data_IF_524044513179
#
_entry.id   IF_524044513179
#
_cell.length_a   1.000
_cell.length_b   1.000
_cell.length_c   1.000
_cell.angle_alpha   90.00
_cell.angle_beta   90.00
_cell.angle_gamma   90.00
#
_symmetry.space_group_name_H-M   'P 1'
#
loop_
_entity.id
_entity.type
_entity.pdbx_description
1 polymer ?
#
# COMPACT_ATOMS: atom_id res chain seq x y z
N UNK A 1 -12.31 14.80 14.20
CA UNK A 1 -11.22 13.78 14.59
C UNK A 1 -11.22 12.26 15.27
N UNK A 2 -12.32 12.20 15.54
CA UNK A 2 -12.54 10.68 15.76
C UNK A 2 -12.68 9.50 14.88
N UNK A 3 -13.23 10.06 13.67
CA UNK A 3 -13.34 9.41 12.38
C UNK A 3 -11.43 8.74 11.92
N UNK A 4 -11.15 9.95 12.32
CA UNK A 4 -9.53 10.24 11.30
C UNK A 4 -8.93 8.54 12.25
N UNK A 5 -8.99 8.83 13.70
CA UNK A 5 -7.81 8.55 14.10
C UNK A 5 -8.43 6.72 14.30
N UNK A 6 -9.37 6.51 14.16
CA UNK A 6 -10.15 5.18 13.46
C UNK A 6 -9.79 4.71 12.38
N UNK A 7 -9.90 5.51 11.34
CA UNK A 7 -9.58 5.35 10.22
C UNK A 7 -8.24 4.81 9.49
N UNK A 8 -7.52 5.51 10.51
CA UNK A 8 -5.82 5.49 10.54
C UNK A 8 -5.79 4.33 11.09
N UNK A 9 -5.53 3.85 12.22
CA UNK A 9 -5.60 3.16 13.35
C UNK A 9 -5.93 1.57 12.04
N UNK A 10 -7.27 1.87 11.73
CA UNK A 10 -7.64 0.48 11.48
C UNK A 10 -7.00 0.12 10.14
N UNK A 11 -6.66 1.19 9.41
CA UNK A 11 -5.41 0.95 8.03
C UNK A 11 -4.58 0.44 8.25
N UNK A 12 -3.96 0.44 9.38
CA UNK A 12 -2.44 0.28 9.66
C UNK A 12 -1.99 -1.44 10.02
N UNK A 13 -3.11 -2.16 10.33
CA UNK A 13 -3.12 -3.70 11.06
C UNK A 13 -3.29 -4.27 9.51
N UNK A 14 -4.24 -3.69 8.82
CA UNK A 14 -4.35 -5.14 7.92
C UNK A 14 -3.32 -4.86 6.52
N UNK A 15 -2.61 -3.38 6.43
CA UNK A 15 -1.69 -3.31 5.58
C UNK A 15 -0.36 -3.59 5.78
N UNK A 16 -0.02 -3.80 7.32
CA UNK A 16 1.24 -5.03 8.02
C UNK A 16 1.05 -6.42 7.85
N UNK A 17 -0.15 -6.52 7.97
CA UNK A 17 -0.76 -8.11 7.62
C UNK A 17 -0.59 -8.37 6.28
N UNK A 18 -1.11 -8.14 5.22
CA UNK A 18 -1.55 -8.57 3.91
C UNK A 18 -0.01 -8.25 3.17
N UNK A 19 0.41 -6.82 3.82
CA UNK A 19 1.90 -6.31 3.09
C UNK A 19 2.72 -7.09 3.44
N UNK A 20 3.24 -7.41 4.59
CA UNK A 20 4.24 -8.01 5.38
C UNK A 20 4.00 -10.03 5.13
N UNK A 21 3.08 -10.48 4.82
CA UNK A 21 2.55 -12.05 4.06
C UNK A 21 3.37 -11.76 2.67
N UNK A 22 3.30 -10.93 1.80
CA UNK A 22 3.58 -10.53 0.80
C UNK A 22 5.01 -10.88 0.65
N UNK A 23 5.77 -9.76 1.45
CA UNK A 23 7.23 -9.55 1.28
C UNK A 23 7.51 -10.49 1.89
N UNK A 24 7.31 -11.28 2.71
CA UNK A 24 8.18 -12.82 3.69
C UNK A 24 7.50 -13.72 1.92
N UNK A 25 7.05 -14.03 1.52
CA UNK A 25 6.68 -14.52 0.39
C UNK A 25 7.47 -14.02 -1.14
N UNK A 26 7.76 -12.86 -1.47
CA UNK A 26 7.92 -12.64 -2.64
C UNK A 26 9.18 -12.25 -2.29
N UNK A 27 9.58 -12.07 -1.08
CA UNK A 27 11.58 -10.98 -1.02
C UNK A 27 12.26 -12.25 -2.22
N UNK A 28 12.42 -13.46 -1.05
CA UNK A 28 13.10 -14.56 -1.95
C UNK A 28 12.71 -15.31 -2.97
N UNK A 29 11.53 -15.35 -3.29
CA UNK A 29 11.14 -16.28 -4.40
C UNK A 29 11.38 -15.40 -6.08
N UNK A 30 10.80 -13.44 -5.77
CA UNK A 30 10.54 -12.81 -6.77
C UNK A 30 11.49 -11.79 -6.95
N UNK A 31 11.68 -10.75 -5.54
CA UNK A 31 12.60 -10.04 -5.69
C UNK A 31 14.12 -10.43 -5.88
N UNK A 32 14.40 -11.12 -4.57
CA UNK A 32 15.97 -11.73 -4.85
C UNK A 32 16.70 -11.98 -6.32
N UNK A 33 15.66 -12.94 -7.00
CA UNK A 33 16.17 -13.07 -8.11
C UNK A 33 16.19 -12.19 -9.30
N UNK A 34 15.52 -11.28 -9.13
CA UNK A 34 15.22 -10.49 -9.95
C UNK A 34 16.37 -8.69 -9.91
N UNK A 35 16.20 -8.32 -8.61
CA UNK A 35 16.38 -7.27 -8.17
C UNK A 35 17.60 -7.22 -6.84
N UNK A 36 18.02 -8.34 -6.96
CA UNK A 36 19.04 -9.10 -5.45
C UNK A 36 20.09 -8.49 -5.71
N UNK A 37 20.92 -7.97 -6.37
CA UNK A 37 22.02 -6.97 -6.83
C UNK A 37 22.36 -5.66 -5.93
N UNK A 38 20.28 -5.01 -5.87
CA UNK A 38 20.11 -3.69 -5.63
C UNK A 38 19.88 -3.86 -4.11
N UNK A 39 19.40 -5.10 -3.50
CA UNK A 39 19.03 -5.06 -2.14
C UNK A 39 20.23 -5.41 -1.34
N UNK A 40 19.99 -4.79 -0.17
CA UNK A 40 21.12 -4.67 0.71
C UNK A 40 20.70 -5.98 1.76
N UNK A 41 21.37 -6.71 2.55
CA UNK A 41 21.86 -7.90 3.56
C UNK A 41 20.35 -7.62 4.49
N UNK A 42 19.53 -6.92 5.00
CA UNK A 42 18.77 -6.77 5.69
C UNK A 42 17.90 -5.48 5.19
N UNK A 43 16.57 -5.32 5.89
CA UNK A 43 15.82 -3.97 5.19
C UNK A 43 16.23 -3.26 6.53
N UNK A 44 16.11 -2.11 5.96
CA UNK A 44 16.33 -0.87 7.10
C UNK A 44 15.08 -0.66 8.09
N UNK A 45 15.02 -0.83 8.93
CA UNK A 45 13.29 -0.64 9.69
C UNK A 45 13.17 0.78 10.20
N UNK A 46 13.62 2.14 10.25
CA UNK A 46 13.07 3.19 9.98
C UNK A 46 12.53 3.71 8.85
N UNK A 47 12.87 3.49 7.89
CA UNK A 47 12.58 4.03 6.67
C UNK A 47 11.31 2.91 6.63
N UNK A 48 11.47 1.59 6.61
CA UNK A 48 10.04 1.18 6.71
C UNK A 48 8.72 1.49 7.52
N UNK A 49 9.29 2.06 8.69
CA UNK A 49 8.23 1.90 9.80
C UNK A 49 7.55 3.43 9.23
N UNK A 50 8.73 4.61 8.63
CA UNK A 50 8.42 5.79 8.16
C UNK A 50 6.94 5.51 7.01
N UNK A 51 7.70 4.90 5.91
CA UNK A 51 6.73 4.82 4.87
C UNK A 51 5.26 4.16 5.43
N UNK A 52 5.49 2.90 6.29
CA UNK A 52 3.82 2.37 6.69
C UNK A 52 3.08 3.73 7.18
N UNK A 53 3.72 4.22 7.87
CA UNK A 53 2.86 6.05 9.00
C UNK A 53 2.13 6.29 7.79
N UNK A 54 2.97 7.23 7.30
CA UNK A 54 2.69 8.22 5.79
C UNK A 54 2.15 7.70 4.99
N UNK A 55 2.47 6.35 4.45
CA UNK A 55 1.39 5.37 3.47
C UNK A 55 0.11 5.62 3.90
N UNK A 56 -0.31 4.77 4.84
CA UNK A 56 -1.60 4.74 5.84
C UNK A 56 -2.15 6.32 6.39
N UNK A 57 -1.53 7.47 6.60
CA UNK A 57 -1.89 8.93 6.49
C UNK A 57 -3.12 9.21 5.26
N UNK A 58 -1.66 8.65 4.15
CA UNK A 58 -2.77 9.05 2.76
C UNK A 58 -3.70 8.62 2.41
N UNK A 59 -4.01 7.11 3.01
CA UNK A 59 -4.84 6.12 2.86
C UNK A 59 -6.08 7.18 3.73
N UNK A 60 -6.01 7.18 5.10
CA UNK A 60 -7.33 7.81 5.96
C UNK A 60 -7.67 9.11 5.00
N UNK A 61 -6.71 10.63 4.88
CA UNK A 61 -6.77 11.56 4.19
C UNK A 61 -7.36 10.87 3.26
N UNK A 62 -7.25 10.95 2.42
CA UNK A 62 -7.27 11.25 0.66
C UNK A 62 -8.57 10.29 0.42
N UNK A 63 -8.93 8.90 0.94
CA UNK A 63 -9.72 8.43 0.87
C UNK A 63 -10.91 7.73 1.78
N UNK A 64 -10.49 7.03 3.14
CA UNK A 64 -11.25 6.89 3.89
C UNK A 64 -11.46 7.58 4.72
N UNK A 65 -11.61 8.50 5.43
CA UNK A 65 -12.25 9.68 6.10
C UNK A 65 -13.16 10.08 5.26
N UNK A 66 -12.85 10.63 3.94
CA UNK A 66 -14.44 11.59 3.20
C UNK A 66 -15.27 10.03 2.48
N UNK A 67 -14.45 8.72 2.40
CA UNK A 67 -15.88 7.73 2.20
C UNK A 67 -16.73 7.69 3.14
N UNK A 68 -16.14 7.80 4.07
CA UNK A 68 -17.21 7.32 5.74
C UNK A 68 -17.99 8.49 6.16
N UNK A 69 -17.75 10.00 5.43
CA UNK A 69 -18.30 10.83 6.11
C UNK A 69 -19.08 11.04 4.77
N UNK A 70 -19.15 10.68 3.20
CA UNK A 70 -19.78 10.89 2.39
C UNK A 70 -20.76 9.23 2.42
N UNK A 71 -20.77 8.17 3.03
CA UNK A 71 -21.53 7.23 2.80
C UNK A 71 -21.00 6.50 1.03
N UNK A 72 -19.78 6.32 0.99
CA UNK A 72 -19.64 6.17 -0.19
C UNK A 72 -19.52 4.41 -0.45
N UNK A 73 -19.90 4.39 -1.90
CA UNK A 73 -20.23 2.09 -1.87
C UNK A 73 -18.84 1.55 -1.49
N UNK A 74 -18.56 0.47 -0.88
CA UNK A 74 -17.42 -0.05 -0.75
C UNK A 74 -16.75 -0.48 -1.86
N UNK A 75 -17.38 -0.49 -3.20
CA UNK A 75 -16.95 -0.87 -4.62
C UNK A 75 -16.11 0.85 -5.04
N UNK A 76 -16.43 1.62 -4.79
CA UNK A 76 -16.14 3.12 -5.51
C UNK A 76 -14.85 3.47 -4.14
N UNK A 77 -15.00 3.15 -2.96
CA UNK A 77 -13.89 2.55 -1.88
C UNK A 77 -12.89 1.47 -2.43
N UNK A 78 -13.01 1.04 -2.93
CA UNK A 78 -11.75 -0.19 -3.37
C UNK A 78 -11.25 0.75 -4.64
N UNK A 79 -11.83 1.16 -5.55
CA UNK A 79 -11.52 1.65 -6.98
C UNK A 79 -10.69 3.24 -6.62
N UNK A 80 -10.93 3.75 -5.04
CA UNK A 80 -9.99 5.21 -5.09
C UNK A 80 -9.24 4.50 -4.48
N UNK A 81 -8.79 3.59 -3.43
CA UNK A 81 -7.84 3.08 -2.79
C UNK A 81 -6.89 2.24 -3.66
N UNK A 82 -7.62 1.78 -4.95
CA UNK A 82 -6.85 1.09 -6.14
C UNK A 82 -5.89 2.03 -6.84
N UNK A 83 -6.37 3.28 -6.92
CA UNK A 83 -6.05 4.18 -7.49
C UNK A 83 -5.03 5.20 -6.69
N UNK A 84 -5.08 5.23 -5.46
CA UNK A 84 -3.85 5.86 -4.76
C UNK A 84 -2.80 4.62 -4.60
N UNK A 85 -2.92 3.28 -4.45
CA UNK A 85 -2.03 2.13 -4.76
C UNK A 85 -1.66 2.18 -6.06
N UNK A 86 -1.73 2.55 -7.07
CA UNK A 86 -0.98 2.60 -8.25
C UNK A 86 -0.20 3.53 -8.77
N UNK A 87 -0.54 5.05 -8.45
CA UNK A 87 0.03 6.16 -8.30
C UNK A 87 1.13 6.08 -7.85
N UNK A 88 1.04 5.77 -6.11
CA UNK A 88 2.26 5.44 -5.02
C UNK A 88 3.33 4.62 -5.60
N UNK A 89 2.68 2.99 -6.64
CA UNK A 89 3.68 2.65 -7.04
C UNK A 89 4.11 2.75 -8.20
N UNK A 90 3.52 3.17 -9.20
CA UNK A 90 4.24 3.94 -10.18
C UNK A 90 5.25 4.53 -10.63
N UNK A 91 4.82 5.78 -8.89
CA UNK A 91 6.15 6.82 -8.91
C UNK A 91 6.97 6.10 -7.90
N UNK A 92 7.36 5.03 -7.58
CA UNK A 92 8.54 4.27 -7.52
C UNK A 92 8.86 3.22 -8.17
N UNK A 93 8.09 2.41 -9.21
CA UNK A 93 8.82 1.35 -10.14
C UNK A 93 9.01 2.00 -11.41
N UNK A 94 7.96 3.07 -11.95
CA UNK A 94 8.27 3.49 -13.48
C UNK A 94 9.57 4.62 -12.56
N UNK A 95 9.63 5.34 -11.96
CA UNK A 95 11.36 6.21 -11.60
C UNK A 95 12.29 5.56 -11.81
N UNK A 96 12.59 4.22 -10.96
CA UNK A 96 13.22 3.20 -10.72
C UNK A 96 13.76 2.46 -12.37
N UNK A 97 12.40 2.19 -13.00
CA UNK A 97 12.67 1.47 -14.18
C UNK A 97 13.59 2.41 -15.04
N UNK A 98 13.21 3.99 -15.30
CA UNK A 98 13.56 5.26 -15.74
C UNK A 98 15.05 5.24 -15.62
N UNK A 99 15.71 5.20 -14.31
CA UNK A 99 16.43 5.43 -14.01
C UNK A 99 17.98 4.60 -13.68
N UNK A 100 17.60 3.33 -13.23
CA UNK A 100 18.16 2.06 -12.72
C UNK A 100 18.50 1.17 -14.27
N UNK A 101 20.05 1.08 -14.40
CA UNK A 101 20.38 -0.07 -15.46
C UNK A 101 19.62 -1.43 -15.63
N UNK A 102 19.17 -2.00 -14.61
CA UNK A 102 18.95 -3.21 -14.53
C UNK A 102 17.82 -3.46 -13.84
N UNK A 103 16.40 -2.62 -13.70
CA UNK A 103 15.33 -2.66 -13.29
C UNK A 103 14.15 -3.55 -14.31
N UNK A 104 14.08 -4.66 -13.58
CA UNK A 104 13.06 -5.44 -14.66
C UNK A 104 11.87 -5.24 -14.57
N UNK A 105 11.19 -5.04 -15.96
CA UNK A 105 9.68 -4.30 -16.20
C UNK A 105 9.08 -5.15 -16.06
N UNK A 106 9.16 -6.93 -15.46
CA UNK A 106 8.31 -7.54 -14.80
C UNK A 106 8.17 -7.20 -13.15
N UNK A 107 9.10 -7.15 -12.54
CA UNK A 107 9.06 -6.16 -11.25
C UNK A 107 8.29 -4.93 -11.12
N UNK A 108 7.84 -4.00 -12.23
CA UNK A 108 7.11 -3.12 -12.18
C UNK A 108 6.09 -3.50 -12.48
N UNK A 109 5.20 -4.13 -13.11
CA UNK A 109 3.71 -5.07 -13.76
C UNK A 109 3.50 -5.40 -12.15
N UNK A 110 4.09 -6.38 -11.62
CA UNK A 110 3.88 -7.18 -10.64
C UNK A 110 3.68 -5.90 -9.00
N UNK A 111 4.51 -5.40 -9.02
CA UNK A 111 4.45 -4.32 -8.31
C UNK A 111 3.21 -3.32 -8.34
N UNK A 112 2.86 -2.37 -9.51
CA UNK A 112 1.31 -2.02 -9.84
C UNK A 112 0.18 -3.00 -9.57
N UNK A 113 -0.28 -4.08 -9.79
CA UNK A 113 -1.29 -4.95 -9.70
C UNK A 113 -0.81 -5.11 -8.19
N UNK A 114 -0.08 -5.29 -7.45
CA UNK A 114 -0.13 -5.46 -6.10
C UNK A 114 0.01 -4.08 -5.43
N UNK A 115 0.18 -3.28 -5.82
CA UNK A 115 0.60 -1.57 -4.75
C UNK A 115 -1.39 -1.60 -5.28
N UNK A 116 -2.22 -1.62 -5.95
CA UNK A 116 -3.51 -1.18 -6.06
C UNK A 116 -4.77 -2.19 -5.78
N UNK A 117 -4.14 -3.77 -5.60
CA UNK A 117 -4.80 -4.41 -4.93
C UNK A 117 -4.84 -4.50 -3.09
N UNK A 118 -3.31 -4.61 -3.06
CA UNK A 118 -3.33 -3.96 -1.61
C UNK A 118 -4.34 -2.82 -0.80
N UNK A 119 -3.97 -1.30 -1.76
CA UNK A 119 -4.10 -0.27 -1.26
C UNK A 119 -5.94 -0.28 -1.03
N UNK A 120 -6.14 -1.31 -1.93
CA UNK A 120 -7.73 -1.28 -2.35
C UNK A 120 -8.69 -1.95 -1.35
N UNK A 121 -7.56 -3.12 -0.97
CA UNK A 121 -8.51 -4.11 -0.07
C UNK A 121 -8.75 -3.61 1.79
N UNK A 122 -7.21 -2.81 1.69
CA UNK A 122 -6.56 -2.20 2.99
C UNK A 122 -7.87 -1.09 3.23
N UNK A 123 -7.94 -0.29 1.89
CA UNK A 123 -9.11 1.36 2.35
C UNK A 123 -10.61 0.77 2.64
N UNK A 124 -10.76 -0.70 2.05
CA UNK A 124 -12.16 -1.19 1.89
C UNK A 124 -12.34 -1.42 3.51
N UNK A 125 -10.95 -2.34 4.02
CA UNK A 125 -11.25 -2.95 5.19
C UNK A 125 -11.49 -1.84 6.29
N UNK A 126 -10.20 -0.47 6.35
CA UNK A 126 -10.74 0.80 7.55
C UNK A 126 -12.05 1.23 6.95
N UNK A 127 -12.38 1.60 5.93
CA UNK A 127 -13.88 2.44 6.12
C UNK A 127 -15.03 1.15 6.58
N UNK A 128 -14.86 0.02 6.38
CA UNK A 128 -15.84 -1.21 6.86
C UNK A 128 -15.92 -1.00 8.33
N UNK A 129 -14.73 -1.12 8.78
CA UNK A 129 -14.46 -0.91 10.16
C UNK A 129 -14.53 -0.14 11.06
N UNK A 130 -14.63 1.08 10.61
CA UNK A 130 -14.74 2.90 10.62
C UNK A 130 -16.01 2.74 10.84
N UNK A 131 -16.96 2.45 9.48
CA UNK A 131 -18.50 2.67 9.83
C UNK A 131 -19.25 1.99 10.91
N UNK A 132 -18.50 0.54 11.62
CA UNK A 132 -19.15 0.06 12.47
C UNK A 132 -18.84 0.50 13.91
N UNK A 133 -17.90 1.15 13.77
CA UNK A 133 -17.45 1.42 15.41
C UNK A 133 -17.59 2.47 15.60
N UNK A 134 -18.27 3.39 14.45
CA UNK A 134 -18.21 4.95 14.25
C UNK A 134 -20.22 5.03 14.86
#
# INVERSE_FOLDING_TARGET
MKTFIIAYLSSIVPMLAIDGVWLFTMSKRFYAKRIGSLMGLSPKLIPAIVFYLVYNLGIALLVAVPAVDDGTALFRVFLLGAVLGLVAYVTYDLTNQATLKEWPTLVTLVDLAWGALLTGAVTVISVSFTRFVK
#
